data_IF_176098176172
#
_entry.id   IF_176098176172
#
_cell.length_a   1.000
_cell.length_b   1.000
_cell.length_c   1.000
_cell.angle_alpha   90.00
_cell.angle_beta   90.00
_cell.angle_gamma   90.00
#
_symmetry.space_group_name_H-M   'P 1'
#
loop_
_entity.id
_entity.type
_entity.pdbx_description
1 polymer ?
#
# COMPACT_ATOMS: atom_id res chain seq x y z
N UNK A 1 -25.82 13.21 -5.89
CA UNK A 1 -24.97 12.77 -4.69
C UNK A 1 -23.05 12.49 -5.32
N UNK A 2 -22.57 13.36 -4.27
CA UNK A 2 -21.42 12.96 -4.87
C UNK A 2 -20.47 11.75 -4.46
N UNK A 3 -19.91 11.30 -4.95
CA UNK A 3 -18.91 10.20 -4.75
C UNK A 3 -17.73 10.30 -4.53
N UNK A 4 -16.95 10.20 -3.07
CA UNK A 4 -15.91 10.69 -2.66
C UNK A 4 -14.80 9.66 -3.51
N UNK A 5 -14.44 9.97 -4.21
CA UNK A 5 -13.17 9.26 -4.57
C UNK A 5 -12.02 8.86 -3.38
N UNK A 6 -11.24 7.60 -3.38
CA UNK A 6 -9.69 7.91 -2.58
C UNK A 6 -8.94 8.32 -3.22
N UNK A 7 -7.71 8.41 -2.28
CA UNK A 7 -6.80 9.40 -3.07
C UNK A 7 -5.08 8.13 -2.83
N UNK A 8 -4.31 8.46 -3.67
CA UNK A 8 -2.95 7.73 -3.44
C UNK A 8 -2.27 9.05 -2.29
N UNK A 9 -1.76 8.69 -1.71
CA UNK A 9 -1.10 9.53 -0.24
C UNK A 9 0.31 9.52 -0.66
N UNK A 10 0.54 8.53 -0.65
CA UNK A 10 2.43 8.73 -0.71
C UNK A 10 2.60 7.41 -1.45
N UNK A 11 3.85 7.33 -2.05
CA UNK A 11 4.17 6.42 -3.06
C UNK A 11 5.67 6.29 -2.53
N UNK A 12 6.43 4.79 -2.22
CA UNK A 12 7.83 4.74 -1.97
C UNK A 12 8.54 3.48 -2.86
N UNK A 13 9.62 3.81 -3.25
CA UNK A 13 10.77 2.77 -4.05
C UNK A 13 11.28 2.27 -2.91
N UNK A 14 11.38 0.79 -3.39
CA UNK A 14 12.68 0.09 -2.37
C UNK A 14 13.49 -0.32 -3.44
N UNK A 15 14.68 0.26 -3.73
CA UNK A 15 15.68 0.23 -4.75
C UNK A 15 16.86 -0.43 -4.22
N UNK A 16 16.83 -1.24 -2.83
CA UNK A 16 17.71 -2.45 -2.84
C UNK A 16 17.19 -3.33 -1.54
N UNK A 17 17.12 -4.39 -1.48
CA UNK A 17 17.03 -5.33 -0.23
C UNK A 17 17.12 -5.01 0.70
N UNK A 18 15.90 -5.02 2.05
CA UNK A 18 16.23 -4.31 3.14
C UNK A 18 16.86 -2.89 3.02
N UNK A 19 16.17 -1.96 2.09
CA UNK A 19 17.15 -0.22 1.74
C UNK A 19 15.76 0.35 2.29
N UNK A 20 16.18 1.24 2.47
CA UNK A 20 14.95 2.56 2.73
C UNK A 20 13.74 2.48 1.54
N UNK A 21 12.72 2.80 2.13
CA UNK A 21 11.72 3.47 1.62
C UNK A 21 11.65 4.57 1.12
N UNK A 22 12.41 4.93 -0.54
CA UNK A 22 12.28 6.41 -1.01
C UNK A 22 11.49 6.83 -1.25
N UNK A 23 10.57 8.37 -0.27
CA UNK A 23 9.10 8.72 -1.43
C UNK A 23 9.86 9.34 -2.23
N UNK A 24 8.45 9.07 -3.23
CA UNK A 24 8.83 9.65 -4.77
C UNK A 24 7.43 10.50 -5.34
N UNK A 25 7.16 11.37 -5.93
CA UNK A 25 5.61 12.04 -6.51
C UNK A 25 5.12 11.08 -7.82
N UNK A 26 6.19 10.79 -8.06
CA UNK A 26 5.75 9.66 -9.47
C UNK A 26 6.12 8.50 -9.57
N UNK A 27 5.72 7.19 -9.96
CA UNK A 27 6.44 6.53 -10.28
C UNK A 27 5.72 5.44 -11.99
N UNK A 28 6.17 4.67 -12.48
CA UNK A 28 5.80 3.83 -13.52
C UNK A 28 5.11 2.29 -12.77
N UNK A 29 4.09 1.79 -13.11
CA UNK A 29 3.52 0.55 -12.82
C UNK A 29 3.05 -0.62 -14.43
N UNK A 30 4.16 -1.31 -14.33
CA UNK A 30 4.12 -2.74 -15.17
C UNK A 30 3.75 -3.79 -15.50
N UNK A 31 2.56 -4.33 -15.74
CA UNK A 31 2.16 -5.62 -15.52
C UNK A 31 3.49 -6.99 -15.88
N UNK A 32 4.23 -6.64 -16.49
CA UNK A 32 5.32 -7.60 -16.45
C UNK A 32 5.93 -7.68 -15.59
N UNK A 33 7.14 -5.91 -15.51
CA UNK A 33 7.74 -5.50 -14.47
C UNK A 33 7.63 -4.92 -12.88
N UNK A 34 6.34 -5.03 -12.76
CA UNK A 34 5.69 -3.83 -11.38
C UNK A 34 6.23 -2.68 -11.38
N UNK A 35 6.63 -2.59 -9.93
CA UNK A 35 6.61 -1.05 -9.66
C UNK A 35 7.93 -1.17 -9.74
N UNK A 36 8.30 -0.27 -11.13
CA UNK A 36 9.58 0.08 -11.68
C UNK A 36 10.67 0.96 -10.88
N UNK A 37 11.86 0.48 -11.01
CA UNK A 37 12.82 1.22 -9.53
C UNK A 37 12.37 0.14 -8.20
N UNK A 38 11.33 -0.34 -7.95
CA UNK A 38 11.53 -0.64 -6.58
C UNK A 38 11.85 -2.42 -6.95
N UNK A 39 12.55 -3.08 -5.43
CA UNK A 39 12.70 -4.68 -5.66
C UNK A 39 12.02 -5.38 -5.00
N UNK A 40 12.32 -6.54 -4.51
CA UNK A 40 11.74 -7.49 -3.65
C UNK A 40 10.25 -7.56 -4.16
N UNK A 41 10.27 -7.58 -5.33
CA UNK A 41 8.61 -7.80 -5.58
C UNK A 41 8.70 -9.53 -6.39
N UNK A 42 7.27 -10.13 -6.54
CA UNK A 42 7.18 -11.29 -7.58
C UNK A 42 5.91 -10.84 -8.16
N UNK A 43 5.75 -12.55 -9.04
CA UNK A 43 4.80 -12.12 -10.02
C UNK A 43 3.41 -11.87 -9.48
N UNK A 44 2.98 -12.35 -8.06
CA UNK A 44 1.94 -12.09 -7.52
C UNK A 44 2.08 -10.83 -6.62
N UNK A 45 3.12 -10.40 -6.17
CA UNK A 45 3.54 -9.63 -5.66
C UNK A 45 3.92 -8.25 -5.86
N UNK A 46 3.26 -7.83 -7.03
CA UNK A 46 3.92 -6.38 -7.43
C UNK A 46 3.75 -5.27 -7.08
N UNK A 47 2.55 -5.05 -6.14
CA UNK A 47 2.97 -3.70 -5.36
C UNK A 47 1.79 -3.97 -3.85
N UNK A 48 2.24 -3.76 -2.75
CA UNK A 48 2.02 -3.25 -1.58
C UNK A 48 1.07 -2.58 -1.38
N UNK A 49 0.10 -2.15 -0.67
CA UNK A 49 -0.93 -1.24 -0.44
C UNK A 49 -1.27 -1.08 1.24
N UNK A 50 -1.30 0.33 1.44
CA UNK A 50 -1.75 0.56 3.35
C UNK A 50 -2.42 1.48 3.09
N UNK A 51 -3.71 1.47 4.12
CA UNK A 51 -4.57 2.47 4.14
C UNK A 51 -4.51 3.59 5.01
N UNK A 52 -4.39 4.72 4.93
CA UNK A 52 -3.92 5.93 5.90
C UNK A 52 -5.17 6.16 7.10
N UNK A 53 -5.94 5.58 7.07
CA UNK A 53 -6.89 5.61 8.24
C UNK A 53 -6.09 4.36 9.50
N UNK A 54 -6.02 3.42 8.43
CA UNK A 54 -5.58 2.34 9.54
C UNK A 54 -4.59 2.54 9.90
N UNK A 55 -3.81 2.79 9.53
CA UNK A 55 -2.35 3.40 10.08
C UNK A 55 -2.48 4.56 11.25
N UNK A 56 -3.47 5.97 10.87
CA UNK A 56 -3.82 6.82 11.80
C UNK A 56 -4.12 6.08 13.09
N UNK A 57 -5.15 4.92 13.00
CA UNK A 57 -5.99 3.97 13.95
C UNK A 57 -4.90 3.35 14.55
N UNK A 58 -4.18 2.66 14.60
CA UNK A 58 -3.09 1.47 14.74
C UNK A 58 -2.58 2.51 15.50
N UNK A 59 -1.62 4.30 15.19
CA UNK A 59 -1.16 4.86 16.35
C UNK A 59 -1.51 5.61 17.62
N UNK A 60 -3.06 5.87 16.77
CA UNK A 60 -3.97 5.75 18.26
C UNK A 60 -4.24 5.45 19.11
N UNK A 61 -4.06 3.77 19.00
CA UNK A 61 -4.26 2.79 20.08
C UNK A 61 -3.11 2.57 20.43
N UNK A 62 -1.72 2.70 20.18
CA UNK A 62 -0.43 2.17 20.82
C UNK A 62 0.41 3.77 20.91
N UNK A 63 -0.70 5.08 21.23
CA UNK A 63 -0.06 6.18 21.84
C UNK A 63 1.05 6.34 20.96
N UNK A 64 1.59 6.50 19.59
CA UNK A 64 2.25 6.72 18.89
C UNK A 64 2.23 7.77 17.62
N UNK A 65 3.52 8.14 17.09
CA UNK A 65 3.44 8.55 16.28
C UNK A 65 4.56 7.83 15.00
N UNK A 66 4.62 6.70 14.59
CA UNK A 66 5.40 6.32 13.83
C UNK A 66 5.57 6.52 12.10
N UNK A 67 6.32 7.08 11.41
CA UNK A 67 5.77 7.33 10.00
C UNK A 67 5.07 5.93 9.19
N UNK A 68 4.25 6.15 8.56
CA UNK A 68 3.72 4.74 7.96
C UNK A 68 4.76 4.17 6.99
N UNK A 69 5.72 4.96 6.39
CA UNK A 69 6.65 4.44 6.07
C UNK A 69 7.37 3.12 6.39
N UNK A 70 7.41 3.08 8.31
CA UNK A 70 8.24 1.53 8.89
C UNK A 70 7.23 0.97 8.28
N UNK A 71 6.07 0.49 7.54
CA UNK A 71 5.11 -0.50 7.07
C UNK A 71 5.96 -1.41 6.34
N UNK A 72 6.54 -0.49 5.15
CA UNK A 72 7.29 -0.98 4.13
C UNK A 72 6.17 -1.27 3.16
N UNK A 73 5.26 -0.49 2.60
CA UNK A 73 4.03 -0.67 1.89
C UNK A 73 4.85 0.59 0.99
N UNK A 74 4.19 -0.03 0.02
CA UNK A 74 4.90 0.83 -1.48
C UNK A 74 3.92 2.09 -1.72
N UNK A 75 2.52 1.96 -1.30
CA UNK A 75 1.46 3.11 -1.45
C UNK A 75 0.75 2.98 -0.88
N UNK A 76 0.41 4.09 -0.07
CA UNK A 76 -0.53 4.66 0.73
C UNK A 76 -1.50 5.37 0.16
N UNK A 77 -2.55 4.62 0.94
CA UNK A 77 -4.21 5.21 0.16
C UNK A 77 -5.10 5.45 1.11
N UNK A 78 -6.02 6.44 0.76
CA UNK A 78 -6.34 6.91 1.91
C UNK A 78 -8.49 7.03 0.77
N UNK A 79 -9.51 7.12 2.01
CA UNK A 79 -10.51 6.87 1.12
C UNK A 79 -11.10 5.38 0.73
N UNK A 80 -10.49 4.27 0.68
CA UNK A 80 -10.62 3.19 0.45
C UNK A 80 -10.70 2.03 1.36
N UNK A 81 -11.43 0.72 1.42
CA UNK A 81 -11.53 0.05 2.53
C UNK A 81 -10.59 -1.32 1.57
N UNK A 82 -9.49 -1.71 2.06
CA UNK A 82 -9.15 -3.20 1.29
C UNK A 82 -9.58 -4.29 1.54
N UNK A 83 -10.27 -4.56 3.24
CA UNK A 83 -10.46 -5.22 4.23
C UNK A 83 -11.47 -6.43 2.80
N UNK A 84 -10.57 -7.99 2.60
CA UNK A 84 -12.04 -8.66 1.89
C UNK A 84 -12.01 -8.01 0.02
N UNK A 85 -11.29 -7.35 -0.19
CA UNK A 85 -11.21 -6.99 -1.30
C UNK A 85 -10.43 -8.27 -2.35
N UNK A 86 -10.04 -9.21 -2.18
CA UNK A 86 -9.46 -9.77 -2.78
C UNK A 86 -10.39 -10.18 -4.17
N UNK A 87 -9.71 -10.12 -5.27
CA UNK A 87 -9.99 -9.93 -6.80
C UNK A 87 -10.63 -8.68 -7.06
N UNK A 88 -10.91 -8.04 -6.18
CA UNK A 88 -11.09 -6.48 -6.83
C UNK A 88 -10.30 -5.83 -7.67
N UNK A 89 -10.74 -4.26 -8.15
CA UNK A 89 -10.09 -4.11 -9.13
C UNK A 89 -9.75 -2.65 -8.78
N UNK A 90 -8.87 -1.92 -8.59
CA UNK A 90 -8.49 -0.97 -7.87
C UNK A 90 -7.48 0.02 -8.74
N UNK A 91 -8.93 1.26 -9.28
CA UNK A 91 -7.93 2.09 -10.24
C UNK A 91 -7.06 3.21 -9.37
N UNK A 92 -5.90 3.54 -10.29
CA UNK A 92 -5.10 5.02 -9.57
C UNK A 92 -4.67 5.78 -10.77
N UNK A 93 -5.14 6.30 -10.89
CA UNK A 93 -5.21 7.23 -12.47
C UNK A 93 -5.76 6.49 -12.99
N UNK A 94 -4.53 6.19 -14.10
CA UNK A 94 -4.96 5.19 -15.58
C UNK A 94 -4.72 4.13 -15.30
N UNK A 95 -3.95 3.52 -13.81
CA UNK A 95 -3.22 1.87 -13.56
C UNK A 95 -4.45 1.23 -12.61
N UNK A 96 -4.73 0.43 -13.20
CA UNK A 96 -5.67 -0.84 -12.59
C UNK A 96 -4.47 -1.98 -12.09
N UNK A 97 -5.08 -2.44 -10.56
CA UNK A 97 -4.79 -3.17 -9.90
C UNK A 97 -5.19 -4.33 -9.40
N UNK A 98 -5.11 -5.18 -9.37
CA UNK A 98 -6.15 -6.43 -9.40
C UNK A 98 -5.26 -6.70 -7.59
N UNK A 99 -6.08 -6.64 -6.52
CA UNK A 99 -6.11 -7.10 -4.96
C UNK A 99 -5.86 -8.57 -4.67
N UNK A 100 -4.86 -9.23 -4.74
CA UNK A 100 -4.32 -10.32 -4.49
C UNK A 100 -4.62 -10.83 -3.26
N UNK A 101 -4.71 -10.27 -2.38
CA UNK A 101 -4.81 -10.71 -0.68
C UNK A 101 -4.41 -9.91 0.63
N UNK A 102 -3.95 -10.13 1.86
CA UNK A 102 -3.64 -9.47 2.66
C UNK A 102 -2.46 -9.42 3.03
N UNK A 103 -1.81 -8.16 3.35
CA UNK A 103 -0.19 -8.57 3.73
C UNK A 103 0.08 -8.55 4.83
N UNK A 104 0.35 -9.92 5.51
CA UNK A 104 0.34 -10.13 7.33
C UNK A 104 1.64 -9.42 7.36
N UNK A 105 1.56 -8.94 9.12
CA UNK A 105 2.54 -8.05 9.28
C UNK A 105 3.48 -9.24 10.05
N UNK A 106 4.82 -8.78 10.04
CA UNK A 106 5.84 -9.88 10.27
C UNK A 106 6.93 -8.95 11.83
N UNK A 107 7.62 -9.71 12.27
CA UNK A 107 8.00 -8.99 13.20
C UNK A 107 8.88 -8.14 13.45
N UNK A 108 9.24 -7.63 12.41
CA UNK A 108 10.02 -6.07 11.60
C UNK A 108 8.75 -4.92 11.91
N UNK A 109 7.76 -5.27 12.46
CA UNK A 109 6.70 -4.37 13.00
C UNK A 109 6.84 -3.79 14.22
N UNK A 110 6.95 -4.88 15.13
CA UNK A 110 7.36 -4.82 16.38
C UNK A 110 8.94 -4.13 16.65
N UNK A 111 10.08 -4.13 15.44
CA UNK A 111 10.95 -3.78 15.60
C UNK A 111 10.82 -2.17 15.42
N UNK A 112 9.67 -1.55 14.74
CA UNK A 112 9.08 -0.22 14.69
C UNK A 112 8.65 0.30 15.83
N UNK A 113 7.73 -0.41 16.28
CA UNK A 113 6.50 -0.12 17.61
C UNK A 113 6.42 -1.35 18.05
N UNK A 114 6.58 -1.68 19.42
CA UNK A 114 6.28 -2.77 19.84
C UNK A 114 4.34 -2.98 19.97
N UNK A 115 4.32 -4.25 19.80
CA UNK A 115 2.84 -4.05 19.77
C UNK A 115 2.14 -4.06 18.64
N UNK A 116 2.59 -3.07 17.36
CA UNK A 116 2.05 -2.93 16.27
C UNK A 116 2.12 -4.75 15.75
N UNK A 117 2.56 -5.42 15.75
CA UNK A 117 2.58 -7.23 15.01
C UNK A 117 1.79 -7.25 15.14
N UNK A 118 1.02 -7.67 16.68
CA UNK A 118 -0.63 -7.75 16.86
C UNK A 118 -1.97 -7.37 16.88
N UNK A 119 -1.23 -5.79 16.35
CA UNK A 119 -2.66 -4.73 16.20
C UNK A 119 -3.06 -5.18 14.38
N UNK A 120 -2.09 -5.12 14.10
CA UNK A 120 -2.01 -5.58 12.65
C UNK A 120 -2.61 -6.96 11.71
N UNK A 121 -2.39 -7.91 12.68
CA UNK A 121 -2.88 -9.10 12.29
C UNK A 121 -4.91 -8.75 12.11
N UNK A 122 -5.40 -7.93 12.17
CA UNK A 122 -6.50 -7.75 12.51
C UNK A 122 -7.07 -6.95 11.32
N UNK A 123 -8.28 -7.65 10.30
CA UNK A 123 -9.32 -6.57 9.15
C UNK A 123 -8.49 -5.97 8.22
N UNK A 124 -6.91 -7.06 7.86
CA UNK A 124 -6.33 -6.46 6.62
C UNK A 124 -5.87 -4.86 7.15
N UNK A 125 -5.56 -4.87 8.86
CA UNK A 125 -4.50 -3.60 8.86
C UNK A 125 -3.52 -3.52 8.51
N UNK A 126 -2.49 -4.77 8.15
CA UNK A 126 -1.25 -4.64 7.78
C UNK A 126 -1.28 -4.01 6.22
N UNK A 127 -2.39 -4.08 5.43
CA UNK A 127 -2.60 -3.77 3.89
C UNK A 127 -3.14 -5.05 2.76
N UNK A 128 -2.60 -4.54 1.70
CA UNK A 128 -2.93 -5.00 0.93
C UNK A 128 -2.00 -5.64 -0.41
N UNK A 129 -2.01 -6.87 -0.96
CA UNK A 129 -1.12 -6.91 -2.38
C UNK A 129 -1.24 -6.93 -3.43
N UNK A 130 -1.26 -6.34 -4.40
CA UNK A 130 -1.21 -6.19 -5.81
C UNK A 130 -0.73 -6.62 -6.58
N UNK A 131 -1.38 -7.48 -8.19
CA UNK A 131 -1.03 -7.55 -9.45
C UNK A 131 -1.50 -6.16 -9.91
N UNK A 132 -0.76 -5.73 -10.55
CA UNK A 132 -0.92 -4.51 -11.83
C UNK A 132 -1.62 -5.59 -13.29
N UNK A 133 -2.95 -4.68 -13.58
CA UNK A 133 -3.64 -4.94 -14.71
C UNK A 133 -3.33 -4.33 -15.66
N UNK A 134 -3.28 -2.83 -15.54
CA UNK A 134 -3.30 -2.26 -16.69
C UNK A 134 -2.17 -1.08 -16.54
N UNK A 135 -1.29 -1.09 -17.19
CA UNK A 135 0.43 -0.03 -17.17
C UNK A 135 -0.14 1.38 -17.07
N UNK A 136 0.75 2.57 -16.25
CA UNK A 136 0.92 3.86 -16.75
C UNK A 136 1.54 4.28 -15.23
N UNK A 137 1.20 5.28 -15.17
CA UNK A 137 2.27 6.22 -14.21
C UNK A 137 0.97 6.52 -13.10
N UNK A 138 1.80 6.68 -12.01
CA UNK A 138 0.53 7.17 -10.52
C UNK A 138 1.53 8.21 -9.85
N UNK A 139 0.73 8.93 -9.77
CA UNK A 139 0.90 10.66 -9.01
C UNK A 139 0.31 10.63 -7.51
N UNK A 140 1.42 11.21 -6.42
CA UNK A 140 0.72 11.39 -5.37
C UNK A 140 -0.20 12.58 -5.62
N UNK A 141 -1.54 11.74 -5.08
CA UNK A 141 -2.97 13.10 -5.44
C UNK A 141 -3.93 12.14 -6.34
N UNK A 142 -3.34 11.60 -7.23
CA UNK A 142 -4.00 11.21 -7.97
C UNK A 142 -5.76 10.08 -7.07
N UNK A 143 -6.25 10.32 -8.02
CA UNK A 143 -7.82 9.70 -7.12
C UNK A 143 -8.06 7.65 -7.61
N UNK A 144 -8.55 7.65 -6.48
CA UNK A 144 -8.88 5.99 -6.56
C UNK A 144 -9.68 5.77 -6.36
N UNK A 145 -10.51 4.53 -7.21
CA UNK A 145 -11.95 4.43 -7.49
C UNK A 145 -11.72 2.63 -7.91
N UNK A 146 -12.81 1.38 -6.99
CA UNK A 146 -13.16 0.86 -7.67
C UNK A 146 -13.40 0.68 -9.38
N UNK A 147 -13.06 -0.46 -9.67
CA UNK A 147 -14.10 -0.70 -11.02
C UNK A 147 -14.49 -2.12 -11.49
#
# INVERSE_FOLDING_TARGET
MTMTAGRLEAIWIKRAHRGPMDPVQEAQLDPARGLIGSVDRSRRRQVTLLEAERWAGLMRELHAEVDPRARRANLLVSGVSLYQTRGGVLQIGSVQLVIGGETTPCERMDEALPGLRARMGNAWAGGAFAQIRASGAVRVGDPIIWV
#
